data_IF_843893621571
#
_entry.id   IF_843893621571
#
_cell.length_a   1.000
_cell.length_b   1.000
_cell.length_c   1.000
_cell.angle_alpha   90.00
_cell.angle_beta   90.00
_cell.angle_gamma   90.00
#
_symmetry.space_group_name_H-M   'P 1'
#
loop_
_entity.id
_entity.type
_entity.pdbx_description
1 polymer ?
#
# COMPACT_ATOMS: atom_id res chain seq x y z
N UNK A 1 -0.43 7.03 -12.00
CA UNK A 1 -1.30 8.00 -11.67
C UNK A 1 -0.84 8.74 -11.45
N UNK A 2 0.95 9.35 -10.90
CA UNK A 2 0.94 10.99 -10.56
C UNK A 2 1.33 11.73 -12.16
N UNK A 3 1.33 11.54 -12.76
CA UNK A 3 1.48 11.79 -13.98
C UNK A 3 0.11 12.68 -14.79
N UNK A 4 -1.06 11.52 -14.65
CA UNK A 4 -2.22 12.09 -14.79
C UNK A 4 -2.89 12.84 -14.49
N UNK A 5 -2.36 13.06 -12.93
CA UNK A 5 -2.95 14.00 -11.67
C UNK A 5 -2.40 15.04 -12.21
N UNK A 6 -0.62 15.53 -12.30
CA UNK A 6 -0.45 16.33 -12.86
C UNK A 6 -0.71 17.28 -14.20
N UNK A 7 -1.26 16.46 -15.01
CA UNK A 7 -1.96 16.88 -15.81
C UNK A 7 -3.86 17.24 -15.39
N UNK A 8 -3.84 17.47 -14.74
CA UNK A 8 -4.97 18.20 -14.19
C UNK A 8 -6.34 16.55 -14.61
N UNK A 9 -5.96 15.80 -14.00
CA UNK A 9 -6.62 14.45 -14.03
C UNK A 9 -7.12 13.69 -15.13
N UNK A 10 -5.95 14.13 -16.33
CA UNK A 10 -6.59 13.77 -17.92
C UNK A 10 -5.42 12.70 -18.30
N UNK A 11 -5.54 11.81 -19.83
CA UNK A 11 -4.87 11.17 -20.21
C UNK A 11 -5.21 11.58 -21.55
N UNK A 12 -4.09 10.67 -22.68
CA UNK A 12 -4.49 11.23 -24.30
C UNK A 12 -5.17 10.12 -24.58
N UNK A 13 -6.42 10.61 -25.37
CA UNK A 13 -7.24 9.67 -25.91
C UNK A 13 -6.56 9.64 -27.42
N UNK A 14 -7.58 8.67 -27.83
CA UNK A 14 -7.06 8.13 -29.47
C UNK A 14 -7.11 9.25 -30.67
N UNK A 15 -7.39 10.32 -30.38
CA UNK A 15 -7.88 11.58 -30.77
C UNK A 15 -6.31 12.32 -30.83
N UNK A 16 -5.20 12.24 -29.54
CA UNK A 16 -4.24 12.71 -29.38
C UNK A 16 -4.55 14.00 -28.69
N UNK A 17 -5.84 13.90 -28.11
CA UNK A 17 -5.98 15.00 -26.93
C UNK A 17 -6.52 14.36 -25.37
N UNK A 18 -5.67 15.47 -24.88
CA UNK A 18 -6.51 15.37 -23.37
C UNK A 18 -7.76 14.98 -23.00
N UNK A 19 -8.36 13.63 -22.07
CA UNK A 19 -9.75 13.62 -21.81
C UNK A 19 -9.33 13.17 -20.22
N UNK A 20 -10.90 13.64 -19.67
CA UNK A 20 -10.66 13.11 -18.64
C UNK A 20 -10.84 11.41 -18.27
N UNK A 21 -10.59 10.90 -17.14
CA UNK A 21 -10.14 9.30 -17.53
C UNK A 21 -10.94 8.90 -16.16
N UNK A 22 -11.68 7.12 -16.29
CA UNK A 22 -11.91 6.47 -15.54
C UNK A 22 -10.85 5.80 -15.02
N UNK A 23 -9.90 6.02 -13.79
CA UNK A 23 -8.50 5.64 -13.77
C UNK A 23 -8.63 4.19 -12.53
N UNK A 24 -8.78 3.26 -13.36
CA UNK A 24 -9.11 1.55 -12.98
C UNK A 24 -8.10 1.19 -11.91
N UNK A 25 -7.89 1.14 -10.65
CA UNK A 25 -7.21 0.63 -10.05
C UNK A 25 -7.99 -0.55 -8.89
N UNK A 26 -8.17 -1.98 -9.68
CA UNK A 26 -8.74 -3.16 -9.36
C UNK A 26 -8.36 -3.08 -7.81
N UNK A 27 -7.17 -2.96 -7.44
CA UNK A 27 -7.21 -3.22 -6.02
C UNK A 27 -7.28 -1.76 -5.07
N UNK A 28 -8.25 -2.52 -3.98
CA UNK A 28 -8.86 -0.81 -3.31
C UNK A 28 -7.20 -0.72 -2.21
N UNK A 29 -6.90 -1.42 -1.61
CA UNK A 29 -5.67 -1.12 -0.61
C UNK A 29 -5.14 0.13 -0.59
N UNK A 30 -4.37 0.52 -2.06
CA UNK A 30 -3.39 2.10 -1.52
C UNK A 30 -3.93 2.61 -3.12
N UNK A 31 -5.42 2.78 -3.72
CA UNK A 31 -6.36 2.56 -4.80
C UNK A 31 -6.93 4.12 -4.39
N UNK A 32 -6.99 4.28 -2.81
CA UNK A 32 -7.89 5.47 -2.13
C UNK A 32 -7.16 6.22 -1.81
N UNK A 33 -5.77 6.54 -1.85
CA UNK A 33 -5.26 7.68 -1.61
C UNK A 33 -5.10 8.39 -3.34
N UNK A 34 -4.82 7.47 -3.95
CA UNK A 34 -5.04 8.63 -5.37
C UNK A 34 -6.71 9.38 -5.28
N UNK A 35 -7.57 8.24 -4.92
CA UNK A 35 -8.74 9.31 -4.98
C UNK A 35 -8.84 10.67 -4.16
N UNK A 36 -8.40 10.40 -3.41
CA UNK A 36 -8.62 10.94 -1.95
C UNK A 36 -7.85 12.68 -2.40
N UNK A 37 -6.10 12.29 -3.33
CA UNK A 37 -5.67 13.55 -3.83
C UNK A 37 -6.20 13.73 -5.12
N UNK A 38 -7.22 13.55 -5.92
CA UNK A 38 -7.57 14.04 -7.03
C UNK A 38 -9.04 14.96 -6.51
N UNK A 39 -9.83 14.56 -5.42
CA UNK A 39 -10.82 15.50 -3.91
C UNK A 39 -9.81 16.11 -4.13
N UNK A 40 -8.91 16.67 -3.65
CA UNK A 40 -7.82 17.62 -3.01
C UNK A 40 -7.99 18.63 -4.18
N UNK A 41 -7.17 18.20 -5.27
CA UNK A 41 -6.94 18.73 -6.23
C UNK A 41 -8.07 19.51 -7.57
N UNK A 42 -9.63 18.59 -7.40
CA UNK A 42 -10.17 19.18 -7.59
C UNK A 42 -10.85 20.68 -6.91
N UNK A 43 -11.36 20.22 -5.93
CA UNK A 43 -11.41 21.21 -4.78
C UNK A 43 -10.53 22.67 -4.35
N UNK A 44 -9.47 22.32 -4.43
CA UNK A 44 -8.14 23.41 -4.33
C UNK A 44 -7.20 24.11 -5.50
N UNK A 45 -7.75 23.29 -6.65
CA UNK A 45 -6.67 23.72 -7.52
C UNK A 45 -5.65 22.44 -8.07
N UNK A 46 -4.80 23.04 -8.74
CA UNK A 46 -3.39 22.03 -8.55
C UNK A 46 -2.16 23.04 -7.98
N UNK A 47 -1.77 21.90 -7.22
CA UNK A 47 -0.07 22.33 -6.44
C UNK A 47 0.30 23.83 -7.08
N UNK A 48 0.77 24.33 -6.22
CA UNK A 48 1.65 25.38 -6.35
C UNK A 48 3.14 25.30 -5.98
N UNK A 49 4.45 24.81 -7.29
CA UNK A 49 5.34 24.18 -7.16
C UNK A 49 6.04 25.55 -6.20
N UNK A 50 5.89 26.53 -6.47
CA UNK A 50 6.47 28.11 -6.03
C UNK A 50 6.24 27.81 -4.49
N UNK A 51 5.45 27.45 -3.64
CA UNK A 51 5.08 27.34 -1.95
C UNK A 51 4.84 26.16 -1.70
N UNK A 52 4.71 25.24 -2.39
CA UNK A 52 4.09 23.99 -1.86
C UNK A 52 5.04 23.15 -1.52
N UNK A 53 4.86 22.60 0.21
CA UNK A 53 6.00 21.87 1.15
C UNK A 53 6.70 20.70 0.61
N UNK A 54 7.29 19.66 1.24
CA UNK A 54 7.84 18.68 0.82
C UNK A 54 7.48 17.61 1.86
N UNK A 55 7.26 16.58 1.45
CA UNK A 55 6.73 15.45 1.92
C UNK A 55 7.82 14.25 1.62
N UNK A 56 8.79 14.10 2.72
CA UNK A 56 9.57 13.13 3.10
C UNK A 56 8.71 11.67 3.40
N UNK A 57 9.53 10.40 2.83
CA UNK A 57 9.29 8.99 2.94
C UNK A 57 10.46 8.39 3.68
N UNK A 58 9.82 7.59 4.62
CA UNK A 58 10.68 6.40 5.46
C UNK A 58 9.71 5.22 5.43
N UNK A 59 10.32 4.72 4.19
CA UNK A 59 9.69 3.13 3.59
C UNK A 59 9.81 2.12 4.80
N UNK A 60 9.25 1.62 5.15
CA UNK A 60 9.20 -0.29 5.41
C UNK A 60 9.86 -0.90 4.16
N UNK A 61 10.87 -1.63 3.76
CA UNK A 61 11.34 -2.28 2.95
C UNK A 61 12.19 -3.49 2.99
N UNK A 62 12.80 -3.78 3.92
CA UNK A 62 14.19 -4.36 4.88
C UNK A 62 13.77 -6.18 4.59
N UNK A 63 14.45 -7.14 3.78
CA UNK A 63 14.23 -8.30 3.58
C UNK A 63 12.91 -8.26 3.39
N UNK A 64 12.92 -7.97 1.98
CA UNK A 64 11.57 -7.80 0.96
C UNK A 64 10.26 -7.83 1.57
N UNK A 65 10.20 -7.07 2.59
CA UNK A 65 8.82 -6.57 3.78
C UNK A 65 7.81 -6.42 2.79
N UNK A 66 6.57 -7.00 3.20
CA UNK A 66 4.92 -6.93 3.07
C UNK A 66 5.63 -8.06 1.41
N UNK A 67 4.49 -6.71 0.25
CA UNK A 67 4.39 -7.81 -1.06
C UNK A 67 5.71 -7.63 -1.79
N UNK A 68 6.17 -7.16 -1.97
CA UNK A 68 7.90 -7.63 -1.81
C UNK A 68 8.10 -8.65 -1.99
N UNK A 69 8.59 -9.36 -0.92
CA UNK A 69 8.34 -10.72 -0.56
C UNK A 69 7.84 -12.01 -0.89
N UNK A 70 6.58 -11.77 -1.62
CA UNK A 70 5.24 -12.36 -1.62
C UNK A 70 5.24 -13.57 -3.38
N UNK A 71 6.41 -13.14 -4.07
CA UNK A 71 5.97 -13.81 -5.42
C UNK A 71 6.08 -14.98 -5.28
N UNK A 72 7.19 -15.66 -4.43
CA UNK A 72 7.26 -17.38 -4.02
C UNK A 72 5.65 -17.86 -3.64
N UNK A 73 4.65 -17.13 -3.08
CA UNK A 73 3.55 -17.46 -2.57
C UNK A 73 2.75 -16.47 -3.06
N UNK A 74 2.59 -16.16 -4.15
CA UNK A 74 1.54 -15.96 -4.97
C UNK A 74 0.66 -17.05 -6.18
N UNK A 75 -0.14 -17.62 -6.03
CA UNK A 75 -0.43 -18.26 -7.10
C UNK A 75 -2.43 -18.29 -7.61
N UNK A 76 -2.46 -18.62 -8.70
CA UNK A 76 -3.91 -18.56 -9.30
C UNK A 76 -4.43 -20.03 -8.85
N UNK A 77 -4.91 -20.19 -8.46
CA UNK A 77 -6.23 -21.15 -7.81
C UNK A 77 -6.93 -22.14 -8.76
N UNK A 78 -6.66 -23.01 -8.64
CA UNK A 78 -7.40 -24.08 -10.28
C UNK A 78 -8.29 -24.80 -9.77
N UNK A 79 -8.95 -24.87 -8.95
CA UNK A 79 -10.06 -25.39 -8.27
C UNK A 79 -10.60 -24.64 -7.21
N UNK A 80 -11.74 -24.51 -7.05
CA UNK A 80 -12.63 -24.30 -5.34
C UNK A 80 -12.16 -24.90 -4.30
N UNK A 81 -12.32 -24.09 -3.11
CA UNK A 81 -11.76 -24.69 -1.84
C UNK A 81 -11.13 -24.09 -0.85
N UNK A 82 -10.27 -23.96 -0.10
CA UNK A 82 -10.00 -23.52 1.20
C UNK A 82 -8.51 -23.53 1.28
N UNK A 83 -7.99 -22.07 1.06
CA UNK A 83 -6.37 -21.36 0.85
C UNK A 83 -5.95 -21.56 2.40
N UNK A 84 -5.24 -22.82 3.14
CA UNK A 84 -5.15 -22.47 4.69
C UNK A 84 -3.37 -22.52 4.64
N UNK A 85 -2.60 -21.54 5.75
CA UNK A 85 -1.43 -21.62 6.19
C UNK A 85 -1.17 -22.29 7.40
N UNK A 86 -0.89 -23.70 8.18
CA UNK A 86 -0.75 -24.02 8.62
C UNK A 86 0.54 -25.06 9.39
N UNK A 87 0.89 -24.48 10.85
CA UNK A 87 1.65 -24.89 11.61
C UNK A 87 2.50 -26.51 10.58
N UNK A 88 3.03 -26.78 10.90
CA UNK A 88 3.75 -27.94 10.42
C UNK A 88 3.82 -29.19 11.43
N UNK A 89 4.64 -28.40 12.49
CA UNK A 89 5.06 -29.22 13.96
C UNK A 89 3.60 -29.56 14.66
N UNK A 90 2.13 -28.44 14.42
CA UNK A 90 1.16 -28.80 15.41
C UNK A 90 -0.05 -29.26 14.62
N UNK A 91 -0.13 -28.58 12.98
CA UNK A 91 -0.99 -29.15 12.32
C UNK A 91 -2.77 -27.86 12.44
N UNK A 92 -2.14 -26.71 13.14
CA UNK A 92 -3.26 -25.57 13.03
C UNK A 92 -3.18 -25.07 12.09
N UNK A 93 -4.35 -24.47 12.09
CA UNK A 93 -4.70 -23.78 10.84
C UNK A 93 -4.69 -22.10 11.65
N UNK A 94 -3.59 -21.37 10.93
CA UNK A 94 -3.49 -20.04 11.60
C UNK A 94 -4.13 -18.72 10.60
N UNK A 95 -4.55 -19.44 9.29
CA UNK A 95 -4.95 -18.70 8.76
C UNK A 95 -5.79 -19.29 7.23
N UNK A 96 -6.75 -19.04 7.01
CA UNK A 96 -8.19 -19.67 6.57
C UNK A 96 -8.84 -18.91 5.46
N UNK A 97 -9.23 -19.15 4.17
CA UNK A 97 -9.61 -17.89 2.74
C UNK A 97 -9.95 -19.54 1.98
N UNK A 98 -11.75 -19.01 2.28
CA UNK A 98 -12.59 -19.71 0.72
C UNK A 98 -12.14 -18.83 -0.53
N UNK A 99 -11.99 -19.78 -1.51
CA UNK A 99 -11.37 -19.36 -2.47
C UNK A 99 -12.17 -19.89 -3.85
N UNK A 100 -12.61 -19.53 -5.05
CA UNK A 100 -12.87 -20.10 -6.41
C UNK A 100 -11.45 -20.59 -7.52
N UNK A 101 -11.84 -20.99 -8.20
CA UNK A 101 -11.10 -21.63 -9.30
C UNK A 101 -10.78 -19.71 -10.12
N UNK A 102 -9.59 -19.92 -10.19
CA UNK A 102 -9.01 -18.33 -10.89
C UNK A 102 -8.86 -17.29 -9.93
N UNK A 103 -8.86 -17.32 -8.82
CA UNK A 103 -8.69 -16.67 -8.03
C UNK A 103 -7.12 -16.06 -7.47
N UNK A 104 -6.47 -15.03 -7.46
CA UNK A 104 -5.64 -14.68 -6.72
C UNK A 104 -5.02 -14.88 -5.81
N UNK A 105 -4.86 -16.35 -4.88
CA UNK A 105 -4.35 -16.07 -3.46
C UNK A 105 -2.80 -15.72 -2.84
N UNK A 106 -2.43 -14.91 -2.28
CA UNK A 106 -1.54 -14.71 -1.82
C UNK A 106 -1.11 -14.24 -0.16
N UNK A 107 0.05 -14.88 0.23
CA UNK A 107 0.95 -14.58 1.06
C UNK A 107 1.80 -13.39 1.79
N UNK A 108 1.63 -12.82 2.38
CA UNK A 108 2.65 -11.67 2.32
C UNK A 108 3.45 -12.15 4.26
N UNK A 109 4.79 -11.37 4.19
CA UNK A 109 5.43 -11.34 5.67
C UNK A 109 6.49 -10.19 5.60
N UNK A 110 6.13 -9.90 6.71
CA UNK A 110 7.04 -9.20 7.32
C UNK A 110 8.04 -9.05 8.89
N UNK A 111 9.45 -8.80 8.98
CA UNK A 111 9.99 -9.27 10.08
C UNK A 111 9.89 -8.11 11.35
N UNK A 112 9.96 -8.73 12.29
CA UNK A 112 9.97 -7.72 13.65
C UNK A 112 11.13 -6.93 13.45
N UNK A 113 12.54 -7.33 13.31
CA UNK A 113 13.68 -6.81 12.95
C UNK A 113 13.60 -5.55 11.94
N UNK A 114 13.07 -5.86 10.60
CA UNK A 114 12.74 -4.88 9.86
C UNK A 114 11.42 -3.53 10.46
N UNK A 115 11.09 -3.97 10.91
CA UNK A 115 9.65 -3.04 11.85
C UNK A 115 10.51 -1.89 12.62
N UNK A 116 11.29 -2.80 13.49
CA UNK A 116 11.49 -2.20 14.58
C UNK A 116 13.28 -0.94 13.83
N UNK A 117 13.77 -1.53 13.38
CA UNK A 117 14.10 -0.10 12.10
C UNK A 117 13.91 0.79 11.72
N UNK A 118 12.27 0.45 10.87
CA UNK A 118 12.15 1.53 10.40
C UNK A 118 11.38 2.53 11.41
N UNK A 119 10.92 1.95 12.48
CA UNK A 119 10.34 2.57 13.84
C UNK A 119 11.51 3.71 14.07
N UNK A 120 12.40 3.24 14.03
CA UNK A 120 14.12 4.14 14.90
C UNK A 120 14.65 5.10 13.68
N UNK A 121 14.45 4.69 12.18
CA UNK A 121 14.47 5.59 11.17
C UNK A 121 13.86 6.59 11.23
N UNK A 122 12.62 6.31 11.24
CA UNK A 122 11.39 7.48 11.39
C UNK A 122 11.76 8.78 12.58
N UNK A 123 11.82 8.14 13.74
CA UNK A 123 11.99 8.71 15.16
C UNK A 123 13.49 9.65 14.43
N UNK A 124 14.76 9.15 14.01
CA UNK A 124 15.78 9.99 13.73
C UNK A 124 15.53 10.73 12.83
N UNK A 125 14.82 10.70 11.45
CA UNK A 125 14.58 11.71 10.50
C UNK A 125 13.58 12.74 11.26
N UNK A 126 12.61 12.33 12.15
CA UNK A 126 11.58 13.19 12.67
C UNK A 126 12.25 14.36 13.60
N UNK A 127 13.58 14.03 14.31
CA UNK A 127 14.54 14.66 15.18
C UNK A 127 15.14 15.43 14.45
N UNK A 128 16.42 14.71 13.39
CA UNK A 128 16.60 16.22 12.46
C UNK A 128 16.57 16.65 11.97
N UNK A 129 15.12 16.61 11.39
CA UNK A 129 14.15 17.50 10.03
C UNK A 129 13.52 18.72 11.39
N UNK A 130 12.99 18.25 12.11
CA UNK A 130 12.00 19.01 12.99
C UNK A 130 10.53 18.97 11.90
N UNK A 131 10.54 18.26 11.72
CA UNK A 131 8.81 17.71 11.02
C UNK A 131 8.66 17.01 11.44
N UNK A 132 7.09 17.14 11.67
CA UNK A 132 6.34 15.66 12.46
C UNK A 132 5.96 14.83 11.48
N UNK A 133 5.93 13.26 12.05
CA UNK A 133 5.90 12.13 11.27
C UNK A 133 4.10 11.55 11.27
N UNK A 134 3.82 11.10 10.73
CA UNK A 134 2.66 10.58 10.18
C UNK A 134 2.81 8.89 9.99
N UNK A 135 2.42 7.92 10.74
CA UNK A 135 2.77 6.72 9.98
C UNK A 135 1.19 6.31 9.71
N UNK A 136 1.56 6.08 8.14
CA UNK A 136 -0.05 5.88 7.28
C UNK A 136 -0.25 4.59 7.13
N UNK A 137 -0.82 3.70 8.45
CA UNK A 137 -1.60 2.82 8.72
C UNK A 137 -3.22 2.46 9.03
N UNK A 138 -3.77 2.06 8.17
CA UNK A 138 -5.09 2.11 8.44
C UNK A 138 -5.61 0.50 9.00
N UNK A 139 -6.65 0.86 10.00
CA UNK A 139 -6.62 0.01 11.29
C UNK A 139 -7.49 -0.79 11.12
N UNK A 140 -8.39 -0.36 9.86
CA UNK A 140 -9.07 -1.81 9.60
C UNK A 140 -8.75 -2.76 8.77
N UNK A 141 -7.55 -2.66 8.08
CA UNK A 141 -6.92 -3.76 7.33
C UNK A 141 -5.79 -4.06 8.43
N UNK A 142 -6.33 -5.71 8.64
CA UNK A 142 -5.55 -6.49 9.85
C UNK A 142 -3.97 -6.46 9.71
N UNK A 143 -3.18 -6.92 8.35
CA UNK A 143 -2.06 -6.59 9.01
C UNK A 143 -1.16 -5.35 9.09
N UNK A 144 -2.15 -3.64 8.92
CA UNK A 144 -2.04 -2.46 8.99
C UNK A 144 -2.01 -2.51 10.72
N UNK A 145 -3.39 -3.39 10.57
CA UNK A 145 -3.72 -3.15 12.64
C UNK A 145 -2.35 -3.84 13.47
N UNK A 146 -1.66 -4.74 12.88
CA UNK A 146 -0.66 -5.70 13.88
C UNK A 146 0.26 -4.79 13.62
N UNK A 147 0.61 -3.65 12.63
CA UNK A 147 2.02 -2.96 12.49
C UNK A 147 1.92 -1.93 13.40
N UNK A 148 0.64 -1.25 13.72
CA UNK A 148 -0.12 0.14 14.40
C UNK A 148 0.39 -0.77 16.08
N UNK A 149 -0.08 -2.46 16.49
CA UNK A 149 0.32 -2.60 17.96
C UNK A 149 2.11 -2.82 17.95
N UNK A 150 3.28 -2.82 16.98
CA UNK A 150 4.10 -2.80 16.80
C UNK A 150 5.11 -1.27 16.94
N UNK A 151 4.50 -0.56 16.34
CA UNK A 151 4.80 1.45 16.47
C UNK A 151 4.56 1.39 17.92
N UNK A 152 3.31 1.61 18.54
CA UNK A 152 3.24 1.82 19.53
C UNK A 152 4.00 1.21 20.65
#
# INVERSE_FOLDING_TARGET
MPAMIRNGGKMWGADGRLKDVKAVMPESTFARIYMEMINFCKWHGAFDPKTMGTVPNVGLMAQQAEEYGSHDKTFEIQEDGVANITDINTGEVLLSQEVEEGDIWRMCQVKDAAIRDWVKLAVTRARNSGMPVVFWLDQYRPHEAQLITKVK
#
